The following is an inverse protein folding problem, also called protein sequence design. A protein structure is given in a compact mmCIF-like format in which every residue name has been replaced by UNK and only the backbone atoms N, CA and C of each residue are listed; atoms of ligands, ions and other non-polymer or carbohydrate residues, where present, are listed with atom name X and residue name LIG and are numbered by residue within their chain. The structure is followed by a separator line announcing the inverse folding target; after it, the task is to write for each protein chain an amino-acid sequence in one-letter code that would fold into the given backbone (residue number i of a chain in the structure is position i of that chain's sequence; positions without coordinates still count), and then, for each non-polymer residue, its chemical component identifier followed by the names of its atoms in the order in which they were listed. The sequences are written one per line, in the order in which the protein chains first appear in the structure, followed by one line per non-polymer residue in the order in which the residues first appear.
data_IF_540110991496
#
_entry.id   IF_540110991496
#
_cell.length_a   1.000
_cell.length_b   1.000
_cell.length_c   1.000
_cell.angle_alpha   90.00
_cell.angle_beta   90.00
_cell.angle_gamma   90.00
#
_symmetry.space_group_name_H-M   'P 1'
#
loop_
_entity.id
_entity.type
_entity.pdbx_description
1 polymer ?
#
# COMPACT_ATOMS: atom_id res chain seq x y z
N UNK A 1 10.20 27.84 6.44
CA UNK A 1 11.55 27.33 6.42
C UNK A 1 12.14 27.62 5.58
N UNK A 2 13.12 28.39 5.25
CA UNK A 2 14.45 28.47 4.87
C UNK A 2 15.07 27.98 3.76
N UNK A 3 15.10 27.92 2.71
CA UNK A 3 15.26 27.16 1.60
C UNK A 3 17.44 26.79 2.08
N UNK A 4 17.85 25.68 2.09
CA UNK A 4 18.81 25.74 2.02
C UNK A 4 20.16 26.25 0.74
N UNK A 5 21.13 26.74 1.44
CA UNK A 5 21.90 27.37 0.30
C UNK A 5 22.55 26.87 -1.10
N UNK A 6 22.92 25.63 -0.73
CA UNK A 6 23.18 24.60 -1.94
C UNK A 6 22.07 24.12 -2.83
N UNK A 7 21.03 24.39 -2.32
CA UNK A 7 19.95 24.22 -3.82
C UNK A 7 19.75 24.99 -5.03
N UNK A 8 20.55 26.55 -4.55
CA UNK A 8 20.81 26.97 -5.52
C UNK A 8 21.93 26.38 -6.69
N UNK A 9 22.66 25.16 -6.59
CA UNK A 9 23.66 24.27 -7.35
C UNK A 9 22.62 23.23 -8.28
N UNK A 10 21.93 23.05 -8.07
CA UNK A 10 20.76 22.34 -8.23
C UNK A 10 20.32 22.87 -9.40
N UNK A 11 20.45 21.97 -10.73
CA UNK A 11 20.28 22.24 -12.46
C UNK A 11 18.55 21.92 -11.75
N UNK A 12 17.72 22.46 -11.45
CA UNK A 12 15.89 22.63 -11.28
C UNK A 12 15.77 22.18 -12.64
N UNK A 13 15.72 21.98 -14.00
CA UNK A 13 15.17 21.78 -15.07
C UNK A 13 16.00 20.08 -14.95
N UNK A 14 16.60 19.67 -14.92
CA UNK A 14 17.19 18.42 -14.95
C UNK A 14 16.06 17.28 -14.20
N UNK A 15 15.75 16.00 -14.76
CA UNK A 15 14.85 15.10 -13.89
C UNK A 15 15.28 14.65 -12.61
N UNK A 16 14.48 14.37 -11.44
CA UNK A 16 14.80 14.29 -10.42
C UNK A 16 15.87 15.25 -9.42
N UNK A 17 15.83 15.96 -10.01
CA UNK A 17 16.30 17.43 -9.17
C UNK A 17 15.25 17.67 -8.02
N UNK A 18 14.17 17.16 -8.15
CA UNK A 18 13.10 17.66 -6.83
C UNK A 18 13.57 16.83 -5.86
N UNK A 19 13.82 15.27 -5.99
CA UNK A 19 14.62 14.39 -4.50
C UNK A 19 15.65 15.50 -4.13
N UNK A 20 16.43 16.29 -4.41
CA UNK A 20 17.09 17.02 -3.60
C UNK A 20 16.85 18.23 -3.05
N UNK A 21 15.80 19.08 -3.82
CA UNK A 21 15.28 20.46 -3.22
C UNK A 21 14.23 20.01 -2.21
N UNK A 22 13.67 18.78 -2.22
CA UNK A 22 12.79 18.47 -0.91
C UNK A 22 13.65 18.63 0.17
N UNK A 23 14.67 17.89 -0.10
CA UNK A 23 16.01 17.58 1.31
C UNK A 23 15.77 19.39 2.24
N UNK A 24 15.13 19.04 3.84
CA UNK A 24 15.36 20.64 4.88
C UNK A 24 16.72 20.53 5.11
N UNK A 25 17.87 20.93 5.08
CA UNK A 25 19.05 20.95 5.63
C UNK A 25 19.79 20.48 5.22
N UNK A 26 20.38 19.09 5.84
CA UNK A 26 21.80 18.51 5.59
C UNK A 26 21.38 17.43 4.40
N UNK A 27 22.40 17.42 3.54
CA UNK A 27 21.64 16.12 2.25
C UNK A 27 21.38 14.88 2.52
N UNK A 28 21.02 13.94 2.51
CA UNK A 28 20.77 12.65 2.58
C UNK A 28 20.40 11.95 1.71
N UNK A 29 21.50 11.45 0.86
CA UNK A 29 21.50 11.12 -0.72
C UNK A 29 21.39 9.54 -0.46
N UNK A 30 20.40 8.86 -0.66
CA UNK A 30 20.13 7.89 -0.60
C UNK A 30 19.26 7.27 -2.71
N UNK A 31 19.91 5.78 -2.21
CA UNK A 31 19.39 5.32 -3.87
C UNK A 31 18.09 4.86 -4.06
N UNK A 32 17.46 4.41 -3.23
CA UNK A 32 16.18 3.68 -2.87
C UNK A 32 15.26 4.41 -2.48
N UNK A 33 15.31 5.75 -1.70
CA UNK A 33 14.51 6.74 -2.14
C UNK A 33 14.69 7.82 -2.90
N UNK A 34 15.80 7.68 -3.49
CA UNK A 34 15.72 8.61 -5.33
C UNK A 34 14.77 7.34 -6.04
N UNK A 35 14.92 6.21 -6.37
CA UNK A 35 14.01 5.17 -7.33
C UNK A 35 12.76 5.58 -6.13
N UNK A 36 12.30 5.40 -5.07
CA UNK A 36 10.79 5.71 -4.71
C UNK A 36 10.63 7.50 -5.43
N UNK A 37 11.27 8.44 -5.25
CA UNK A 37 10.93 9.68 -5.50
C UNK A 37 10.21 9.42 -6.85
N UNK A 38 11.23 9.13 -7.60
CA UNK A 38 11.16 9.13 -9.52
C UNK A 38 9.88 8.44 -9.61
N UNK A 39 9.36 7.63 -8.99
CA UNK A 39 8.11 6.47 -9.18
C UNK A 39 7.67 5.92 -10.27
N UNK A 40 8.60 5.96 -11.15
CA UNK A 40 8.33 5.72 -12.29
C UNK A 40 8.05 4.15 -12.49
N UNK A 41 7.47 3.53 -13.63
CA UNK A 41 6.83 1.67 -14.05
C UNK A 41 8.28 1.63 -14.63
N UNK A 42 8.04 0.12 -13.96
CA UNK A 42 10.12 -0.91 -14.56
C UNK A 42 10.07 -0.91 -15.64
N UNK A 43 9.54 -0.57 -16.72
CA UNK A 43 9.69 -0.66 -18.04
C UNK A 43 10.57 0.88 -18.36
N UNK A 44 10.32 1.84 -17.58
CA UNK A 44 11.10 2.90 -17.84
C UNK A 44 11.94 3.52 -16.68
N UNK A 45 12.43 2.43 -15.98
CA UNK A 45 13.47 2.65 -14.61
C UNK A 45 15.21 2.56 -15.37
N UNK A 46 14.76 1.73 -16.64
CA UNK A 46 16.75 1.28 -16.84
C UNK A 46 17.43 2.47 -16.69
N UNK A 47 17.44 3.81 -16.96
CA UNK A 47 17.68 5.18 -17.61
C UNK A 47 18.22 5.15 -15.93
N UNK A 48 17.22 4.89 -14.54
CA UNK A 48 17.54 5.25 -13.28
C UNK A 48 19.04 5.47 -12.87
N UNK A 49 19.32 4.37 -13.26
CA UNK A 49 21.22 3.99 -13.15
C UNK A 49 21.93 5.45 -13.53
N UNK A 50 21.75 5.63 -14.99
CA UNK A 50 22.70 6.67 -15.48
C UNK A 50 22.39 8.09 -15.04
N UNK A 51 20.82 8.48 -15.00
CA UNK A 51 20.39 9.80 -14.08
C UNK A 51 21.34 9.41 -12.37
N UNK A 52 21.35 8.64 -11.38
CA UNK A 52 21.57 8.87 -10.53
C UNK A 52 22.97 9.05 -10.36
N UNK A 53 23.92 8.40 -11.49
CA UNK A 53 25.55 8.64 -11.62
C UNK A 53 25.65 9.54 -11.91
N UNK A 54 25.21 10.30 -12.85
CA UNK A 54 24.96 11.76 -13.18
C UNK A 54 24.89 12.88 -11.84
N UNK A 55 24.09 12.49 -11.25
CA UNK A 55 23.83 13.43 -10.21
C UNK A 55 24.68 13.24 -8.88
N UNK A 56 25.35 12.17 -8.43
CA UNK A 56 26.55 11.76 -7.87
C UNK A 56 27.66 12.25 -8.45
N UNK A 57 27.85 11.99 -9.50
CA UNK A 57 28.89 13.28 -10.28
C UNK A 57 29.14 14.22 -9.60
N UNK A 58 27.81 15.04 -10.48
CA UNK A 58 27.71 16.69 -10.19
C UNK A 58 27.86 16.95 -8.37
N UNK A 59 27.07 16.43 -7.95
CA UNK A 59 26.88 16.74 -6.58
C UNK A 59 28.67 16.89 -5.64
N UNK A 60 29.39 15.94 -6.38
CA UNK A 60 30.87 15.65 -5.71
C UNK A 60 31.52 16.60 -5.78
N UNK A 61 31.12 17.69 -7.03
CA UNK A 61 31.85 18.78 -7.36
C UNK A 61 31.17 19.94 -6.92
N UNK A 62 29.87 20.06 -6.12
CA UNK A 62 29.70 21.10 -5.30
C UNK A 62 30.64 21.63 -4.72
N UNK A 63 30.36 23.53 -4.37
CA UNK A 63 30.91 23.98 -3.53
C UNK A 63 30.80 23.65 -2.16
N UNK A 64 29.76 23.44 -1.69
CA UNK A 64 29.60 23.14 -0.38
C UNK A 64 30.05 21.64 0.07
N UNK A 65 30.46 21.81 1.03
CA UNK A 65 31.69 20.55 1.65
C UNK A 65 30.63 19.17 2.15
N UNK A 66 29.55 19.59 2.78
CA UNK A 66 28.78 18.84 3.34
C UNK A 66 27.74 18.02 2.11
N UNK A 67 27.40 18.34 0.90
CA UNK A 67 26.79 18.05 0.16
C UNK A 67 27.91 17.11 -0.98
N UNK A 68 29.17 17.43 -1.10
CA UNK A 68 30.18 16.81 -1.56
C UNK A 68 30.17 15.23 -1.10
N UNK A 69 30.71 15.54 0.72
CA UNK A 69 30.62 14.40 1.30
C UNK A 69 29.44 13.39 1.53
N UNK A 70 28.29 13.97 1.00
CA UNK A 70 27.17 13.34 1.25
C UNK A 70 27.24 12.73 0.25
N UNK A 71 27.57 13.07 -1.56
CA UNK A 71 27.92 12.67 -2.61
C UNK A 71 28.47 11.40 -2.60
N UNK A 72 29.80 11.51 -2.03
CA UNK A 72 30.94 10.54 -1.57
C UNK A 72 30.26 9.43 -0.96
N UNK A 73 29.91 9.61 0.00
CA UNK A 73 29.28 8.68 0.42
C UNK A 73 28.18 7.79 -0.01
N UNK A 74 27.02 8.61 -1.04
CA UNK A 74 25.94 7.89 -1.12
C UNK A 74 26.65 6.39 -2.12
N UNK A 75 25.73 5.23 -2.03
CA UNK A 75 25.64 3.80 -2.49
C UNK A 75 25.39 4.65 -4.00
N UNK A 76 26.18 3.54 -5.12
CA UNK A 76 25.82 3.36 -6.31
C UNK A 76 24.22 3.00 -6.56
N UNK A 77 23.37 3.02 -7.37
CA UNK A 77 22.30 2.79 -7.93
C UNK A 77 22.28 1.51 -8.96
N UNK A 78 21.96 0.38 -8.43
CA UNK A 78 22.27 -1.02 -9.00
C UNK A 78 21.11 -1.58 -9.46
N UNK A 79 21.07 -2.51 -10.94
CA UNK A 79 19.55 -3.13 -10.81
C UNK A 79 19.15 -3.65 -10.15
N UNK A 80 19.71 -4.57 -9.10
CA UNK A 80 19.50 -5.20 -7.83
C UNK A 80 18.40 -4.31 -7.32
N UNK A 81 18.87 -3.44 -6.84
CA UNK A 81 18.01 -2.09 -5.81
C UNK A 81 16.87 -1.71 -6.87
N UNK A 82 16.70 -1.64 -7.56
CA UNK A 82 15.68 -1.25 -8.75
C UNK A 82 14.44 -2.78 -8.51
N UNK A 83 15.21 -3.54 -8.96
CA UNK A 83 14.75 -4.65 -9.08
C UNK A 83 13.77 -5.35 -7.56
N UNK A 84 14.41 -4.99 -6.47
CA UNK A 84 14.15 -5.34 -4.81
C UNK A 84 13.01 -4.22 -4.87
N UNK A 85 12.75 -3.18 -5.15
CA UNK A 85 12.27 -1.53 -5.16
C UNK A 85 10.92 -2.25 -6.01
N UNK A 86 10.65 -2.55 -7.10
CA UNK A 86 9.50 -3.12 -7.34
C UNK A 86 8.88 -4.51 -7.22
N UNK A 87 9.31 -5.53 -6.52
CA UNK A 87 9.43 -6.91 -5.87
C UNK A 87 8.66 -6.42 -4.85
N UNK A 88 8.71 -5.34 -3.91
CA UNK A 88 8.55 -5.19 -2.96
C UNK A 88 6.75 -4.77 -3.11
N UNK A 89 6.98 -3.28 -3.88
CA UNK A 89 5.84 -2.57 -4.30
C UNK A 89 5.05 -3.68 -4.84
N UNK A 90 5.24 -4.98 -5.64
CA UNK A 90 4.44 -6.09 -6.27
C UNK A 90 3.81 -6.98 -5.53
N UNK A 91 4.59 -6.83 -4.10
CA UNK A 91 4.36 -7.78 -2.62
C UNK A 91 3.02 -6.95 -2.04
N UNK A 92 3.33 -6.26 -1.99
CA UNK A 92 2.57 -4.94 -1.10
C UNK A 92 1.04 -4.92 -1.85
N UNK A 93 1.17 -4.62 -2.91
CA UNK A 93 -0.24 -4.85 -4.03
C UNK A 93 -0.79 -5.86 -3.92
N UNK A 94 -0.35 -7.15 -3.87
CA UNK A 94 -0.84 -7.88 -3.58
C UNK A 94 -1.10 -8.61 -2.27
N UNK A 95 -0.66 -8.44 -1.12
CA UNK A 95 -1.07 -8.31 -0.28
C UNK A 95 -2.44 -7.36 0.46
N UNK A 96 -2.76 -6.44 -0.17
CA UNK A 96 -3.36 -5.19 -0.67
C UNK A 96 -4.64 -5.56 -0.58
N UNK A 97 -4.30 -6.73 -1.68
CA UNK A 97 -5.45 -7.05 -3.27
C UNK A 97 -6.49 -8.68 -1.87
N UNK A 98 -5.37 -9.37 -1.56
CA UNK A 98 -5.56 -10.60 -0.74
C UNK A 98 -6.67 -10.08 0.81
N UNK A 99 -5.96 -8.33 1.32
CA UNK A 99 -6.82 -8.37 2.52
C UNK A 99 -8.36 -7.69 1.90
N UNK A 100 -8.46 -6.94 0.71
CA UNK A 100 -9.50 -6.67 0.68
C UNK A 100 -10.48 -8.00 0.38
N UNK A 101 -9.73 -8.87 -0.31
CA UNK A 101 -10.98 -10.22 -0.73
C UNK A 101 -11.04 -11.10 0.19
N UNK A 102 -10.60 -10.73 1.45
CA UNK A 102 -10.51 -11.06 2.62
C UNK A 102 -12.03 -10.33 3.22
N UNK A 103 -11.80 -9.27 3.36
CA UNK A 103 -13.21 -8.08 3.65
C UNK A 103 -14.26 -7.85 3.23
N UNK A 104 -14.25 -8.62 1.60
CA UNK A 104 -15.38 -8.67 0.97
C UNK A 104 -16.19 -10.03 1.65
N UNK A 105 -15.22 -10.97 1.56
CA UNK A 105 -15.83 -12.60 2.45
C UNK A 105 -16.38 -12.65 3.64
N UNK A 106 -15.75 -11.52 4.70
CA UNK A 106 -16.56 -11.11 6.31
C UNK A 106 -17.56 -10.61 5.86
N UNK A 107 -17.73 -9.87 5.61
CA UNK A 107 -18.69 -8.81 5.10
C UNK A 107 -20.23 -9.66 4.38
N UNK A 108 -19.72 -11.07 3.07
CA UNK A 108 -20.57 -11.54 2.94
C UNK A 108 -21.01 -12.94 4.11
N UNK A 109 -20.24 -13.12 4.75
CA UNK A 109 -20.58 -14.37 5.87
C UNK A 109 -21.34 -13.27 7.02
N UNK A 110 -21.20 -12.32 7.67
CA UNK A 110 -22.13 -11.44 8.15
C UNK A 110 -23.15 -11.30 7.62
N UNK A 111 -23.49 -11.13 6.21
CA UNK A 111 -24.91 -10.89 5.93
C UNK A 111 -25.61 -12.16 5.89
N UNK A 112 -24.90 -13.18 5.40
CA UNK A 112 -25.79 -14.65 5.43
C UNK A 112 -25.99 -14.55 6.90
N UNK A 113 -24.66 -14.54 8.13
CA UNK A 113 -25.66 -15.20 9.13
C UNK A 113 -26.49 -14.31 9.82
N UNK A 114 -26.55 -12.93 9.50
CA UNK A 114 -28.04 -11.91 9.93
C UNK A 114 -29.12 -12.78 9.30
N UNK A 115 -28.89 -12.93 7.98
CA UNK A 115 -30.54 -13.35 7.48
C UNK A 115 -30.69 -14.68 8.19
N UNK A 116 -29.53 -15.61 8.21
CA UNK A 116 -30.13 -17.41 9.33
C UNK A 116 -30.81 -16.95 10.66
N UNK A 117 -30.16 -16.07 11.17
CA UNK A 117 -30.66 -15.31 12.48
C UNK A 117 -31.95 -14.86 12.26
N UNK A 118 -32.55 -13.78 11.82
CA UNK A 118 -33.76 -13.04 11.06
C UNK A 118 -34.86 -14.83 10.85
N UNK A 119 -34.44 -15.65 9.95
CA UNK A 119 -35.26 -16.10 9.67
C UNK A 119 -35.50 -17.72 10.53
N UNK A 120 -34.72 -17.70 11.53
CA UNK A 120 -34.86 -18.69 12.79
C UNK A 120 -35.48 -17.48 13.80
N UNK A 121 -35.57 -16.70 14.16
CA UNK A 121 -36.61 -15.87 14.68
C UNK A 121 -38.20 -15.56 14.07
N UNK A 122 -38.17 -15.72 12.88
CA UNK A 122 -39.07 -15.25 12.08
C UNK A 122 -39.89 -16.97 12.57
N UNK A 123 -39.24 -18.00 12.01
CA UNK A 123 -40.17 -19.49 12.19
C UNK A 123 -40.12 -19.95 13.34
N UNK A 124 -39.77 -19.13 14.57
CA UNK A 124 -40.35 -19.43 16.07
C UNK A 124 -41.25 -18.36 16.99
N UNK A 125 -41.52 -17.54 15.94
CA UNK A 125 -43.06 -16.81 16.13
C UNK A 125 -44.31 -16.98 15.40
N UNK A 126 -44.28 -18.64 14.74
CA UNK A 126 -45.72 -18.53 14.80
C UNK A 126 -46.34 -19.54 15.51
N UNK A 127 -47.17 -19.02 16.00
CA UNK A 127 -48.29 -19.57 17.09
C UNK A 127 -48.36 -21.39 16.79
N UNK A 128 -48.15 -22.06 17.41
CA UNK A 128 -48.68 -23.34 17.09
C UNK A 128 -50.26 -23.14 17.21
N UNK A 129 -51.13 -23.38 16.36
CA UNK A 129 -52.68 -23.58 15.52
C UNK A 129 -52.65 -24.53 15.52
N UNK A 130 -53.35 -25.64 16.36
CA UNK A 130 -54.47 -26.47 16.15
C UNK A 130 -54.06 -27.52 16.46
N UNK A 131 -53.78 -28.23 17.88
CA UNK A 131 -54.16 -29.05 18.65
C UNK A 131 -55.74 -29.42 18.65
N UNK A 132 -56.10 -30.25 17.58
CA UNK A 132 -57.70 -30.23 17.52
C UNK A 132 -58.14 -32.08 18.19
N UNK A 133 -58.09 -31.65 19.60
CA UNK A 133 -58.55 -33.58 20.40
C UNK A 133 -59.75 -33.61 19.49
N UNK A 134 -59.92 -35.03 19.14
CA UNK A 134 -60.81 -35.73 19.04
C UNK A 134 -61.04 -36.51 20.66
N UNK A 135 -61.95 -36.39 20.93
CA UNK A 135 -62.51 -37.25 22.10
C UNK A 135 -62.95 -38.19 21.53
N UNK A 136 -62.42 -39.23 21.61
CA UNK A 136 -63.36 -40.78 21.36
C UNK A 136 -64.48 -40.95 22.17
N UNK A 137 -65.89 -40.41 22.08
CA UNK A 137 -67.27 -40.89 22.59
C UNK A 137 -67.16 -42.63 22.70
N UNK A 138 -66.84 -43.16 24.00
CA UNK A 138 -66.86 -44.33 24.42
C UNK A 138 -68.25 -44.60 24.62
N UNK A 139 -69.54 -45.00 23.73
CA UNK A 139 -71.04 -45.65 24.22
C UNK A 139 -71.10 -47.22 24.29
N UNK A 140 -70.58 -47.83 25.58
CA UNK A 140 -71.29 -48.98 25.58
C UNK A 140 -73.02 -49.32 26.02
N UNK A 141 -73.47 -50.08 25.32
CA UNK A 141 -74.19 -51.11 26.02
C UNK A 141 -76.07 -50.73 25.53
N UNK A 142 -76.22 -51.78 25.24
CA UNK A 142 -77.63 -51.76 25.15
C UNK A 142 -78.52 -52.63 24.19
#
# INVERSE_FOLDING_TARGET
MSNPHWHAEINVRRKGAGYFLLQTGHPCINPIDYVKYRALHRDQSSHLIDEWTRWLSDLKKSSYEAVRRAAINAQALTQDDIDEFYRDRVSVDREYDALESSKKQLRMADQQLTLRIEKRHASTSKPATGITNNMDADHQEG
#
